data_IF_160368035981
#
_entry.id   IF_160368035981
#
_cell.length_a   1.000
_cell.length_b   1.000
_cell.length_c   1.000
_cell.angle_alpha   90.00
_cell.angle_beta   90.00
_cell.angle_gamma   90.00
#
_symmetry.space_group_name_H-M   'P 1'
#
loop_
_entity.id
_entity.type
_entity.pdbx_description
1 polymer ?
#
# COMPACT_ATOMS: atom_id res chain seq x y z
N UNK A 1 -3.73 -28.74 7.33
CA UNK A 1 -4.16 -27.38 7.45
C UNK A 1 -2.81 -27.32 8.05
N UNK A 2 -1.84 -26.26 7.33
CA UNK A 2 -0.75 -26.11 7.46
C UNK A 2 -0.36 -25.42 8.83
N UNK A 3 0.45 -25.69 10.08
CA UNK A 3 0.87 -24.90 11.38
C UNK A 3 1.06 -23.53 11.09
N UNK A 4 0.83 -22.77 11.83
CA UNK A 4 1.40 -21.25 11.98
C UNK A 4 2.74 -21.37 11.55
N UNK A 5 3.95 -21.91 11.86
CA UNK A 5 5.07 -22.08 11.24
C UNK A 5 5.37 -22.61 10.47
N UNK A 6 4.58 -24.06 9.91
CA UNK A 6 4.82 -24.11 8.51
C UNK A 6 4.54 -23.43 7.84
N UNK A 7 3.47 -22.71 7.80
CA UNK A 7 3.10 -21.76 6.79
C UNK A 7 4.25 -20.21 6.61
N UNK A 8 4.48 -20.00 7.32
CA UNK A 8 5.65 -18.44 7.55
C UNK A 8 6.83 -18.91 7.24
N UNK A 9 7.14 -19.77 8.13
CA UNK A 9 8.72 -19.92 7.74
C UNK A 9 9.32 -20.34 6.82
N UNK A 10 9.10 -20.86 6.09
CA UNK A 10 9.81 -20.28 4.32
C UNK A 10 9.77 -19.14 3.85
N UNK A 11 8.27 -18.82 4.19
CA UNK A 11 7.98 -17.21 3.93
C UNK A 11 9.32 -15.89 4.50
N UNK A 12 9.23 -16.07 5.30
CA UNK A 12 10.23 -15.26 6.18
C UNK A 12 11.31 -15.43 6.25
N UNK A 13 12.08 -16.70 5.80
CA UNK A 13 13.25 -17.62 5.39
C UNK A 13 13.69 -16.78 3.94
N UNK A 14 12.50 -16.95 2.94
CA UNK A 14 12.99 -16.49 1.74
C UNK A 14 12.60 -14.66 1.44
N UNK A 15 12.00 -13.85 2.22
CA UNK A 15 11.62 -12.42 1.84
C UNK A 15 12.85 -11.97 2.63
N UNK A 16 12.83 -12.43 3.69
CA UNK A 16 14.12 -11.95 4.73
C UNK A 16 15.41 -11.85 4.04
N UNK A 17 15.59 -12.77 3.24
CA UNK A 17 16.96 -12.87 2.34
C UNK A 17 16.50 -12.35 1.11
N UNK A 18 15.78 -11.82 1.17
CA UNK A 18 15.98 -10.85 -0.55
C UNK A 18 15.37 -9.82 -0.18
N UNK A 19 14.68 -9.07 0.77
CA UNK A 19 13.98 -7.91 1.21
C UNK A 19 15.36 -7.15 2.20
N UNK A 20 15.99 -7.89 3.01
CA UNK A 20 17.11 -7.09 4.22
C UNK A 20 17.90 -6.38 3.65
N UNK A 21 19.06 -7.37 2.06
CA UNK A 21 19.77 -6.15 1.38
C UNK A 21 19.11 -5.07 0.88
N UNK A 22 17.73 -4.85 0.71
CA UNK A 22 17.40 -3.96 0.19
C UNK A 22 16.49 -2.74 1.08
N UNK A 23 17.32 -3.13 2.36
CA UNK A 23 17.29 -2.10 3.75
C UNK A 23 15.39 -2.43 4.05
N UNK A 24 14.65 -3.40 4.00
CA UNK A 24 13.45 -3.87 4.42
C UNK A 24 13.94 -4.39 5.75
N UNK A 25 12.64 -4.39 6.92
CA UNK A 25 12.92 -4.73 8.31
C UNK A 25 11.54 -5.64 8.03
N UNK A 26 11.34 -6.79 8.74
CA UNK A 26 10.14 -7.31 9.44
C UNK A 26 9.18 -6.15 10.40
N UNK A 27 8.34 -5.87 10.19
CA UNK A 27 7.58 -5.01 11.29
C UNK A 27 6.58 -5.39 11.84
N UNK A 28 6.13 -6.37 11.75
CA UNK A 28 4.78 -7.42 12.04
C UNK A 28 5.28 -9.05 11.28
N UNK A 29 4.48 -10.19 11.84
CA UNK A 29 4.49 -11.00 11.20
C UNK A 29 4.01 -10.92 9.77
N UNK A 30 4.76 -11.33 8.58
CA UNK A 30 4.38 -11.35 7.14
C UNK A 30 4.18 -10.14 6.49
N UNK A 31 5.08 -9.06 7.05
CA UNK A 31 4.76 -7.90 6.70
C UNK A 31 6.44 -6.63 6.99
N UNK A 32 6.70 -6.36 5.87
CA UNK A 32 8.03 -5.47 5.71
C UNK A 32 7.81 -4.33 5.15
N UNK A 33 8.89 -3.48 5.93
CA UNK A 33 8.50 -2.07 5.12
C UNK A 33 10.26 -1.35 5.61
N UNK A 34 10.53 -0.72 4.47
CA UNK A 34 11.55 0.12 4.20
C UNK A 34 11.67 0.77 5.35
N UNK A 35 13.22 1.19 5.89
CA UNK A 35 13.21 2.32 7.25
C UNK A 35 13.10 3.94 6.62
N UNK A 36 14.04 3.98 5.27
CA UNK A 36 14.36 5.10 5.16
C UNK A 36 13.94 5.46 4.28
N UNK A 37 12.70 6.34 4.26
CA UNK A 37 11.85 7.02 3.06
C UNK A 37 11.43 8.40 3.42
N UNK A 38 11.51 9.32 2.69
CA UNK A 38 11.01 11.01 3.01
C UNK A 38 9.82 10.80 2.40
N UNK A 39 9.79 10.45 1.32
CA UNK A 39 8.13 10.87 0.43
C UNK A 39 7.35 9.65 0.66
N UNK A 40 7.53 8.03 0.69
CA UNK A 40 6.96 7.28 0.20
C UNK A 40 7.47 6.05 0.76
N UNK A 41 6.75 5.05 1.68
CA UNK A 41 7.82 4.30 2.18
C UNK A 41 7.40 2.80 1.37
N UNK A 42 8.03 1.98 0.78
CA UNK A 42 7.91 0.44 0.27
C UNK A 42 7.27 -0.12 1.63
N UNK A 43 6.31 -0.88 0.66
CA UNK A 43 5.89 -1.85 2.05
C UNK A 43 5.04 -3.54 0.91
N UNK A 44 5.61 -4.43 1.51
CA UNK A 44 5.58 -5.76 1.37
C UNK A 44 4.79 -6.48 2.16
N UNK A 45 3.88 -7.01 1.85
CA UNK A 45 3.39 -8.04 2.59
C UNK A 45 2.80 -9.28 2.55
N UNK A 46 2.04 -9.70 3.10
CA UNK A 46 0.91 -10.98 2.69
C UNK A 46 -0.22 -11.37 3.10
N UNK A 47 -1.04 -10.76 2.49
CA UNK A 47 -2.37 -10.90 2.45
C UNK A 47 -3.30 -11.93 2.88
N UNK A 48 -3.92 -11.71 4.11
CA UNK A 48 -5.13 -13.35 3.91
C UNK A 48 -6.57 -12.58 3.26
N UNK A 49 -6.74 -13.95 2.76
CA UNK A 49 -8.48 -14.08 1.96
C UNK A 49 -9.02 -15.23 2.68
N UNK A 50 -10.66 -14.92 2.59
CA UNK A 50 -11.23 -15.91 2.69
C UNK A 50 -10.82 -16.89 1.72
N UNK A 51 -11.15 -18.44 2.63
CA UNK A 51 -11.41 -19.56 2.06
C UNK A 51 -9.88 -19.92 2.25
N UNK A 52 -8.64 -19.51 3.34
CA UNK A 52 -7.56 -19.70 3.80
C UNK A 52 -6.60 -19.72 2.63
N UNK A 53 -6.41 -18.98 2.15
CA UNK A 53 -5.50 -18.22 0.40
C UNK A 53 -5.06 -17.06 1.24
N UNK A 54 -3.72 -17.14 1.07
CA UNK A 54 -2.99 -15.69 0.85
C UNK A 54 -2.36 -15.21 -0.39
N UNK A 55 -1.79 -13.94 -0.36
CA UNK A 55 -1.08 -13.68 -1.65
C UNK A 55 -0.19 -12.51 -1.25
N UNK A 56 0.82 -12.75 -1.53
CA UNK A 56 1.60 -11.39 -1.39
C UNK A 56 1.13 -9.85 -2.23
N UNK A 57 1.11 -8.97 -1.43
CA UNK A 57 0.94 -7.52 -1.45
C UNK A 57 1.84 -6.68 -1.63
N UNK A 58 2.36 -6.03 -2.20
CA UNK A 58 3.07 -4.46 -2.42
C UNK A 58 2.47 -3.22 -2.74
N UNK A 59 3.29 -2.40 -2.23
CA UNK A 59 3.21 -0.79 -2.67
C UNK A 59 3.57 0.17 -1.67
N UNK A 60 3.35 1.23 -1.94
CA UNK A 60 3.26 2.46 -0.93
C UNK A 60 2.76 2.58 -0.05
N UNK A 61 3.69 2.98 0.83
CA UNK A 61 2.80 3.85 2.08
C UNK A 61 3.19 5.67 2.22
N UNK A 62 2.49 6.27 1.98
CA UNK A 62 2.93 7.86 1.82
C UNK A 62 2.61 7.94 3.09
N UNK A 63 3.91 9.12 3.40
CA UNK A 63 3.94 9.54 4.77
C UNK A 63 2.92 11.37 5.15
N UNK A 64 2.61 11.44 4.15
CA UNK A 64 1.71 12.76 3.61
C UNK A 64 0.37 12.49 3.82
N UNK A 65 -0.11 11.45 3.46
CA UNK A 65 -1.79 11.46 2.96
C UNK A 65 -2.07 10.63 4.24
N UNK A 66 -3.26 11.59 4.79
CA UNK A 66 -3.98 11.04 5.95
C UNK A 66 -5.01 10.17 5.70
N UNK A 67 -5.07 9.00 6.93
CA UNK A 67 -6.17 8.05 6.93
C UNK A 67 -7.48 8.10 7.38
N UNK A 68 -8.65 7.76 6.96
CA UNK A 68 -9.49 8.10 7.83
C UNK A 68 -10.30 6.78 8.28
N UNK A 69 -10.60 6.81 9.68
CA UNK A 69 -11.34 5.46 10.07
C UNK A 69 -12.66 5.33 9.15
N UNK A 70 -13.28 4.37 9.48
CA UNK A 70 -14.42 3.48 9.12
C UNK A 70 -15.71 4.59 8.75
N UNK A 71 -15.87 5.17 10.18
CA UNK A 71 -16.85 6.12 10.37
C UNK A 71 -16.49 7.15 9.98
N UNK A 72 -15.21 7.87 8.84
CA UNK A 72 -15.60 9.28 8.51
C UNK A 72 -15.39 10.28 9.58
N UNK A 73 -15.06 9.92 10.65
CA UNK A 73 -14.92 10.69 12.00
C UNK A 73 -13.82 11.08 12.79
N UNK A 74 -12.83 10.23 12.33
CA UNK A 74 -11.32 10.23 13.11
C UNK A 74 -10.30 9.87 11.84
N UNK A 75 -9.36 10.99 12.46
CA UNK A 75 -7.84 10.92 11.05
C UNK A 75 -7.22 10.30 11.66
N UNK A 76 -6.18 9.82 10.81
CA UNK A 76 -4.74 9.23 11.38
C UNK A 76 -3.84 8.94 10.84
N UNK A 77 -2.77 9.21 11.29
CA UNK A 77 -0.99 9.26 10.68
C UNK A 77 -0.38 8.24 11.06
N UNK A 78 0.28 7.94 9.87
CA UNK A 78 1.22 6.88 9.50
C UNK A 78 2.27 7.42 9.57
N UNK A 79 2.99 7.89 10.69
CA UNK A 79 4.62 8.42 10.99
C UNK A 79 5.59 7.64 11.14
N UNK A 80 5.25 6.08 11.47
CA UNK A 80 6.14 5.66 12.54
C UNK A 80 6.40 4.40 11.28
N UNK A 81 7.14 3.35 11.49
CA UNK A 81 7.37 2.18 10.87
C UNK A 81 6.74 1.29 10.99
N UNK A 82 6.18 1.15 12.18
CA UNK A 82 5.13 -0.04 12.82
C UNK A 82 3.65 0.60 12.55
N UNK A 83 3.76 2.03 12.20
CA UNK A 83 2.17 2.56 11.34
C UNK A 83 2.04 1.90 10.07
N UNK A 84 2.81 2.08 9.74
CA UNK A 84 2.46 2.13 7.92
C UNK A 84 1.30 1.37 7.37
N UNK A 85 0.86 1.89 6.10
CA UNK A 85 -0.12 1.44 6.09
C UNK A 85 0.01 1.90 4.43
N UNK A 86 -0.73 0.54 3.22
CA UNK A 86 -1.00 0.87 2.20
C UNK A 86 -1.85 1.76 1.24
N UNK A 87 -1.09 2.45 0.72
CA UNK A 87 -2.22 3.68 0.19
C UNK A 87 -2.48 3.21 -1.52
N UNK A 88 -1.42 2.62 -2.00
CA UNK A 88 -1.12 2.66 -3.06
C UNK A 88 -0.70 1.14 -3.67
N UNK A 89 -1.17 0.52 -4.83
CA UNK A 89 -0.56 -1.02 -5.21
C UNK A 89 -0.74 -0.98 -6.53
N UNK A 90 0.27 -1.66 -7.02
CA UNK A 90 -0.27 -2.09 -8.51
C UNK A 90 -1.26 -2.96 -8.75
N UNK A 91 -1.42 -3.50 -8.01
CA UNK A 91 -2.98 -4.41 -8.07
C UNK A 91 -4.14 -4.01 -7.66
N UNK A 92 -5.51 -4.78 -8.19
CA UNK A 92 -6.56 -4.36 -8.20
C UNK A 92 -7.29 -5.62 -6.46
N UNK A 93 -7.80 -5.10 -5.89
CA UNK A 93 -7.86 -6.18 -4.82
C UNK A 93 -8.07 -7.37 -5.00
N UNK A 94 -8.58 -8.14 -5.59
CA UNK A 94 -9.31 -9.16 -6.75
C UNK A 94 -7.63 -10.13 -7.31
N UNK A 95 -6.98 -9.15 -7.10
CA UNK A 95 -5.60 -10.19 -7.67
C UNK A 95 -4.90 -11.06 -6.60
N UNK A 96 -5.18 -11.60 -6.97
CA UNK A 96 -4.09 -12.96 -5.78
C UNK A 96 -2.87 -13.44 -6.81
N UNK A 97 -2.20 -12.87 -7.28
CA UNK A 97 -0.42 -13.29 -7.85
C UNK A 97 0.33 -14.97 -6.71
N UNK A 98 0.73 -15.30 -6.87
CA UNK A 98 1.32 -16.30 -6.10
C UNK A 98 0.71 -16.56 -5.23
N UNK A 99 -0.47 -17.02 -4.92
CA UNK A 99 -1.65 -17.32 -3.76
C UNK A 99 -0.76 -18.82 -3.44
N UNK A 100 -1.18 -18.95 -1.39
CA UNK A 100 -0.95 -19.23 -1.21
C UNK A 100 -1.49 -20.19 -0.20
N UNK A 101 -1.69 -21.55 -0.30
CA UNK A 101 -3.04 -22.06 0.52
C UNK A 101 -2.10 -22.96 1.60
N UNK A 102 -3.11 -22.38 2.46
CA UNK A 102 -3.21 -23.19 3.92
C UNK A 102 -3.36 -24.64 3.89
N UNK A 103 -3.83 -25.13 3.08
CA UNK A 103 -4.46 -26.41 3.13
C UNK A 103 -3.53 -27.24 2.26
N UNK A 104 -2.73 -27.15 1.74
CA UNK A 104 -1.12 -27.33 1.15
C UNK A 104 -0.70 -28.86 2.02
N UNK A 105 0.14 -29.32 1.41
CA UNK A 105 1.22 -30.17 2.28
C UNK A 105 2.35 -28.94 2.02
N UNK A 106 3.51 -29.48 3.48
CA UNK A 106 4.68 -28.79 3.53
C UNK A 106 5.46 -28.37 2.64
N UNK A 107 5.98 -29.39 1.67
CA UNK A 107 6.75 -29.78 0.50
C UNK A 107 5.88 -28.80 -0.87
N UNK A 108 4.84 -28.68 -0.68
CA UNK A 108 4.35 -27.97 -1.99
C UNK A 108 4.24 -26.54 -1.82
N UNK A 109 3.95 -26.25 0.11
CA UNK A 109 4.02 -25.07 0.42
C UNK A 109 5.21 -24.14 0.08
N UNK A 110 6.64 -25.32 0.78
CA UNK A 110 7.54 -24.41 0.20
C UNK A 110 8.08 -24.45 -1.14
N UNK A 111 7.60 -25.02 -2.38
CA UNK A 111 7.74 -25.19 -3.57
C UNK A 111 7.06 -23.83 -4.01
N UNK A 112 5.59 -23.67 -3.64
CA UNK A 112 5.07 -22.23 -3.89
C UNK A 112 5.79 -21.42 -3.58
N UNK A 113 6.65 -20.96 -2.53
CA UNK A 113 6.70 -20.15 -1.30
C UNK A 113 7.76 -19.97 -2.71
N UNK A 114 9.28 -20.76 -2.56
CA UNK A 114 10.60 -20.81 -3.69
C UNK A 114 9.82 -20.54 -5.01
N UNK A 115 9.32 -20.95 -5.50
CA UNK A 115 9.41 -20.41 -7.21
C UNK A 115 8.15 -19.05 -7.33
N UNK A 116 6.80 -19.24 -6.54
CA UNK A 116 5.89 -18.43 -6.71
C UNK A 116 5.98 -17.25 -6.03
N UNK A 117 6.42 -17.32 -4.64
CA UNK A 117 6.17 -16.21 -4.36
C UNK A 117 8.23 -15.39 -4.45
N UNK A 118 8.54 -16.27 -5.01
CA UNK A 118 10.47 -15.83 -5.74
C UNK A 118 10.07 -14.87 -6.70
N UNK A 119 9.16 -15.06 -7.48
CA UNK A 119 9.15 -14.41 -8.47
C UNK A 119 7.96 -12.94 -8.69
N UNK A 120 7.51 -13.57 -7.65
CA UNK A 120 6.24 -11.79 -7.19
C UNK A 120 7.27 -10.96 -5.85
N UNK A 121 8.23 -11.53 -5.50
CA UNK A 121 9.40 -10.42 -4.79
C UNK A 121 10.79 -10.00 -6.24
N UNK A 122 10.99 -10.38 -7.15
CA UNK A 122 11.57 -9.70 -8.19
C UNK A 122 10.42 -8.97 -8.68
N UNK A 123 9.22 -9.21 -9.02
CA UNK A 123 7.93 -7.93 -9.63
C UNK A 123 8.29 -7.32 -8.60
N UNK A 124 8.09 -7.37 -7.32
CA UNK A 124 8.14 -6.15 -5.74
C UNK A 124 9.28 -5.61 -6.46
N UNK A 125 10.51 -5.70 -6.20
CA UNK A 125 11.83 -5.46 -6.24
C UNK A 125 11.92 -4.24 -7.81
N UNK A 126 11.19 -4.46 -8.65
CA UNK A 126 11.39 -3.55 -10.00
C UNK A 126 10.15 -2.92 -9.80
N UNK A 127 9.46 -2.60 -8.98
CA UNK A 127 8.36 -1.77 -8.98
C UNK A 127 8.89 -0.77 -7.99
N UNK A 128 9.39 -1.40 -6.60
CA UNK A 128 10.06 -0.40 -5.53
C UNK A 128 11.63 0.61 -6.70
N UNK A 129 11.94 0.03 -7.69
CA UNK A 129 13.05 0.51 -8.18
C UNK A 129 12.99 1.74 -9.41
N UNK A 130 11.57 1.48 -9.81
CA UNK A 130 11.24 2.45 -10.46
C UNK A 130 10.39 3.39 -10.01
N UNK A 131 10.48 4.18 -8.63
CA UNK A 131 10.43 5.14 -7.70
C UNK A 131 11.56 5.81 -7.59
N UNK A 132 11.17 6.95 -7.91
CA UNK A 132 12.19 8.84 -7.68
C UNK A 132 12.03 9.43 -7.12
N UNK A 133 10.12 9.37 -7.15
CA UNK A 133 9.07 10.85 -7.03
C UNK A 133 8.13 10.06 -6.89
N UNK A 134 7.00 11.26 -6.29
CA UNK A 134 5.43 11.28 -6.54
C UNK A 134 5.33 11.34 -7.67
N UNK A 135 5.39 12.30 -8.45
CA UNK A 135 5.19 11.97 -9.89
C UNK A 135 5.05 10.81 -10.47
N UNK A 136 5.90 9.75 -9.91
CA UNK A 136 6.16 8.71 -10.81
C UNK A 136 5.26 7.35 -10.21
N UNK A 137 4.10 7.89 -9.05
CA UNK A 137 3.01 7.14 -8.63
C UNK A 137 2.04 7.89 -9.68
N UNK A 138 1.58 8.46 -10.26
CA UNK A 138 0.47 9.67 -10.80
C UNK A 138 -0.02 8.40 -12.05
N UNK A 139 1.21 7.90 -12.90
CA UNK A 139 0.56 6.93 -13.87
C UNK A 139 -0.26 6.16 -13.24
N UNK A 140 0.25 5.24 -12.24
CA UNK A 140 -0.31 3.98 -11.12
C UNK A 140 -1.82 4.71 -11.00
N UNK A 141 -1.70 5.82 -10.26
CA UNK A 141 -3.40 6.19 -9.67
C UNK A 141 -4.06 6.43 -10.71
N UNK A 142 -3.76 6.39 -12.09
CA UNK A 142 -4.77 6.80 -13.24
C UNK A 142 -5.02 5.85 -13.53
N UNK A 143 -3.90 4.76 -14.10
CA UNK A 143 -4.61 3.12 -14.30
C UNK A 143 -5.41 2.62 -13.64
N UNK A 144 -4.86 2.67 -12.10
CA UNK A 144 -5.75 2.20 -10.95
C UNK A 144 -7.35 3.02 -11.61
N UNK A 145 -7.95 4.25 -11.16
CA UNK A 145 -8.89 5.27 -11.58
C UNK A 145 -9.54 4.66 -12.86
N UNK A 146 -9.17 3.64 -13.91
CA UNK A 146 -9.48 3.76 -15.06
C UNK A 146 -10.05 2.04 -15.47
N UNK A 147 -9.46 1.52 -13.87
CA UNK A 147 -10.10 0.05 -14.23
C UNK A 147 -10.94 -0.38 -13.95
N UNK A 148 -12.41 -0.56 -14.44
CA UNK A 148 -13.62 -0.83 -14.12
C UNK A 148 -13.72 -2.26 -12.99
N UNK A 149 -13.21 -2.75 -12.15
CA UNK A 149 -13.55 -3.92 -11.44
C UNK A 149 -14.75 -3.87 -10.80
N UNK A 150 -15.76 -4.57 -11.43
CA UNK A 150 -17.22 -5.09 -11.06
C UNK A 150 -17.35 -5.35 -9.22
N UNK A 151 -16.23 -5.55 -8.41
CA UNK A 151 -16.33 -5.74 -7.24
C UNK A 151 -15.59 -4.28 -6.15
N UNK A 152 -14.48 -3.60 -6.38
CA UNK A 152 -13.58 -3.38 -5.85
C UNK A 152 -12.90 -1.89 -6.39
N UNK A 153 -13.75 -1.04 -7.19
CA UNK A 153 -13.47 -0.11 -8.20
C UNK A 153 -12.77 1.10 -7.28
N UNK A 154 -11.53 1.93 -7.87
CA UNK A 154 -11.24 2.76 -7.33
C UNK A 154 -11.55 3.44 -6.02
N UNK A 155 -12.77 4.20 -6.06
CA UNK A 155 -13.71 4.75 -5.20
C UNK A 155 -13.95 3.34 -3.55
N UNK A 156 -14.03 2.09 -3.73
CA UNK A 156 -14.02 1.46 -2.88
C UNK A 156 -12.84 1.24 -1.82
N UNK A 157 -11.73 1.97 -2.35
CA UNK A 157 -10.60 1.78 -1.67
C UNK A 157 -10.74 2.90 -0.80
N UNK A 158 -10.99 3.25 0.62
CA UNK A 158 -11.41 4.83 1.36
C UNK A 158 -9.51 5.61 0.91
N UNK A 159 -8.85 4.86 1.32
CA UNK A 159 -7.32 5.72 0.87
C UNK A 159 -7.27 5.70 -0.17
N UNK A 160 -7.71 5.23 -1.48
CA UNK A 160 -6.43 5.11 -2.66
C UNK A 160 -6.98 6.79 -2.72
N UNK A 161 -8.43 7.15 -3.54
CA UNK A 161 -8.52 8.48 -3.73
C UNK A 161 -8.07 9.59 -3.38
N UNK A 162 -8.02 9.33 -1.83
CA UNK A 162 -7.03 10.45 -1.06
C UNK A 162 -6.15 10.55 -1.24
N UNK A 163 -5.63 9.68 -1.46
CA UNK A 163 -3.72 9.63 -1.81
C UNK A 163 -3.33 9.79 -3.36
N UNK A 164 -4.03 9.72 -3.42
CA UNK A 164 -4.05 10.68 -5.27
C UNK A 164 -4.37 11.62 -5.61
N UNK A 165 -5.72 12.57 -4.30
CA UNK A 165 -5.52 13.40 -4.07
C UNK A 165 -4.42 14.70 -3.88
N UNK A 166 -3.64 13.84 -2.83
CA UNK A 166 -2.59 14.49 -1.59
C UNK A 166 -1.24 14.68 -2.65
N UNK A 167 -1.22 13.24 -3.94
CA UNK A 167 0.07 12.91 -4.60
C UNK A 167 0.08 13.99 -5.55
N UNK A 168 -1.02 14.26 -6.29
CA UNK A 168 -1.23 15.76 -7.25
C UNK A 168 -1.16 16.58 -6.43
N UNK A 169 -1.67 16.91 -5.48
CA UNK A 169 -1.12 18.79 -5.23
C UNK A 169 0.60 18.85 -4.24
N UNK A 170 1.27 17.15 -3.77
CA UNK A 170 2.74 17.40 -3.76
C UNK A 170 3.35 17.37 -5.13
N UNK A 171 2.74 16.73 -6.53
CA UNK A 171 3.36 16.63 -7.71
C UNK A 171 3.36 18.34 -8.45
N UNK A 172 2.53 19.50 -7.61
CA UNK A 172 2.19 20.67 -7.81
C UNK A 172 1.48 20.59 -8.83
N UNK A 173 0.20 19.59 -8.97
CA UNK A 173 -1.32 20.30 -9.62
C UNK A 173 -2.37 19.84 -8.36
N UNK A 174 -2.47 21.21 -7.92
CA UNK A 174 -3.17 21.81 -6.74
C UNK A 174 -4.65 21.42 -6.99
N UNK A 175 -5.29 21.55 -8.25
CA UNK A 175 -5.87 22.17 -8.68
C UNK A 175 -7.03 20.92 -9.34
N UNK A 176 -6.38 19.67 -9.80
CA UNK A 176 -6.39 18.16 -9.77
C UNK A 176 -6.85 18.09 -8.39
N UNK A 177 -6.21 17.81 -7.79
CA UNK A 177 -5.75 17.28 -6.25
C UNK A 177 -6.69 17.70 -5.94
N UNK A 178 -7.27 19.02 -5.59
CA UNK A 178 -8.59 19.51 -4.97
C UNK A 178 -9.70 19.03 -5.37
N UNK A 179 -9.58 19.25 -6.47
CA UNK A 179 -10.89 18.43 -7.46
C UNK A 179 -11.64 17.04 -6.89
N UNK A 180 -10.23 16.28 -6.54
CA UNK A 180 -10.45 14.36 -6.63
C UNK A 180 -10.62 15.04 -5.31
N UNK A 181 -10.28 15.69 -4.09
CA UNK A 181 -10.41 15.86 -2.43
C UNK A 181 -11.87 16.02 -2.56
N UNK A 182 -12.38 16.84 -3.17
CA UNK A 182 -13.92 17.16 -3.15
C UNK A 182 -14.66 16.44 -3.48
N UNK A 183 -14.63 15.41 -4.71
CA UNK A 183 -15.19 14.56 -5.13
C UNK A 183 -15.16 13.42 -4.02
N UNK A 184 -14.27 13.09 -3.12
CA UNK A 184 -13.75 12.03 -2.51
C UNK A 184 -15.11 12.18 -0.68
N UNK A 185 -15.00 13.88 -0.39
CA UNK A 185 -15.50 13.66 0.78
C UNK A 185 -16.92 13.75 0.25
N UNK A 186 -17.32 14.05 -0.88
CA UNK A 186 -18.76 14.33 -1.24
C UNK A 186 -19.46 13.08 -1.45
N UNK A 187 -18.04 11.67 -1.73
CA UNK A 187 -18.87 9.93 -1.98
C UNK A 187 -18.60 9.50 -0.22
N UNK A 188 -18.13 10.04 0.27
CA UNK A 188 -17.79 9.51 2.10
C UNK A 188 -18.09 9.62 2.82
N UNK A 189 -19.38 10.25 2.90
CA UNK A 189 -20.16 11.08 4.35
C UNK A 189 -19.11 11.40 5.14
N UNK A 190 -17.88 12.23 5.07
CA UNK A 190 -17.14 12.31 5.83
C UNK A 190 -17.79 13.75 6.39
N UNK A 191 -17.67 13.35 8.04
CA UNK A 191 -17.80 15.28 9.18
C UNK A 191 -17.30 16.27 8.35
N UNK A 192 -17.95 17.36 8.93
CA UNK A 192 -17.45 18.71 8.81
C UNK A 192 -15.88 18.36 9.58
N UNK A 193 -16.53 18.00 10.70
CA UNK A 193 -14.77 18.59 11.23
C UNK A 193 -13.37 17.61 10.60
N UNK A 194 -13.74 16.63 10.50
CA UNK A 194 -13.04 15.60 9.38
C UNK A 194 -12.61 16.39 8.12
N UNK A 195 -13.20 17.04 7.26
CA UNK A 195 -13.37 17.84 6.33
C UNK A 195 -12.18 19.42 6.45
N UNK A 196 -12.44 19.71 7.70
CA UNK A 196 -11.60 21.10 8.01
C UNK A 196 -10.24 20.83 8.29
N UNK A 197 -9.93 19.75 8.58
CA UNK A 197 -8.64 18.69 9.10
C UNK A 197 -8.21 18.70 7.79
N UNK A 198 -8.78 17.73 6.91
CA UNK A 198 -8.27 17.30 4.91
C UNK A 198 -8.23 18.34 4.57
N UNK A 199 -8.86 19.37 4.50
CA UNK A 199 -8.62 20.90 4.00
C UNK A 199 -7.36 21.95 4.13
N UNK A 200 -7.23 21.56 5.61
CA UNK A 200 -5.49 22.39 6.47
C UNK A 200 -4.83 21.16 5.79
N UNK A 201 -4.60 20.09 5.72
CA UNK A 201 -3.56 19.46 5.23
C UNK A 201 -2.93 19.03 4.03
N UNK A 202 -4.35 19.09 3.45
CA UNK A 202 -4.47 18.90 1.99
C UNK A 202 -3.07 19.99 1.37
N UNK A 203 -3.76 21.51 1.93
CA UNK A 203 -2.89 22.73 1.68
C UNK A 203 -1.81 22.87 2.38
N UNK A 204 -1.36 22.60 3.37
CA UNK A 204 -0.08 22.00 4.10
C UNK A 204 0.65 20.78 3.22
N UNK A 205 0.43 20.28 2.40
CA UNK A 205 1.01 18.92 1.33
C UNK A 205 2.05 19.86 0.21
N UNK A 206 3.45 20.38 0.73
CA UNK A 206 3.90 20.48 -0.44
C UNK A 206 5.34 19.80 -0.22
N UNK A 207 6.27 19.67 -1.27
CA UNK A 207 7.22 19.32 -1.71
C UNK A 207 8.40 19.76 -0.98
N UNK A 208 8.71 20.54 -0.67
CA UNK A 208 8.96 21.05 0.16
C UNK A 208 9.95 20.37 1.45
N UNK A 209 8.53 20.16 1.76
CA UNK A 209 8.34 18.98 3.26
C UNK A 209 8.70 17.67 3.15
N UNK A 210 8.55 17.56 2.33
CA UNK A 210 9.78 15.76 1.66
C UNK A 210 11.14 15.93 1.22
N UNK A 211 11.54 16.90 1.69
CA UNK A 211 13.25 16.82 0.78
C UNK A 211 14.13 17.04 2.01
N UNK A 212 13.41 17.58 3.27
CA UNK A 212 14.34 17.86 4.64
C UNK A 212 13.95 17.30 5.63
N UNK A 213 15.21 15.84 5.99
CA UNK A 213 15.27 15.63 6.74
C UNK A 213 16.52 14.20 6.47
#
# INVERSE_FOLDING_TARGET
MLSADDFYAPIDALVDRRLAELGFVQIRRANWAKQDCKSARPLFFIQHYKGKISAPVWGYSLNFVPHINNSGAKLYWHRTLKSARLDVSPFDALQKEAALNWFARPEDHAMAVERGLGGALERAVDFFERYRSIPDLLPLFERLRKHKSDALGYWNFTNLPLAHAFSLRVAGDAVAGRRLLDEFVHRGEISASVKRELDRRFEAAHVDDLLFG
#
